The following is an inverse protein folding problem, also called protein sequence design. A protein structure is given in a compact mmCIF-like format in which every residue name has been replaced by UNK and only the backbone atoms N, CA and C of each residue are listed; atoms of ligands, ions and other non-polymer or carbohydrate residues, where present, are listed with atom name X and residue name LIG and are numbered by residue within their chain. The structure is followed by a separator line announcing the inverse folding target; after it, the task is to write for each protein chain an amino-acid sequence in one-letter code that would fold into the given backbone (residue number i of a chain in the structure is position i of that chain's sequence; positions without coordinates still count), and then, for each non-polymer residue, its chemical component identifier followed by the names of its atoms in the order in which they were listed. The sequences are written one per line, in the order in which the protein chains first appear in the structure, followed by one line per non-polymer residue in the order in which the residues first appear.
data_IF_006215124268
#
_entry.id   IF_006215124268
#
_cell.length_a   1.000
_cell.length_b   1.000
_cell.length_c   1.000
_cell.angle_alpha   90.00
_cell.angle_beta   90.00
_cell.angle_gamma   90.00
#
_symmetry.space_group_name_H-M   'P 1'
#
loop_
_entity.id
_entity.type
_entity.pdbx_description
1 polymer ?
#
# COMPACT_ATOMS: atom_id res chain seq x y z
N UNK A 1 -0.70 5.66 -15.25
CA UNK A 1 -0.85 7.16 -13.69
C UNK A 1 0.76 7.58 -13.97
N UNK A 2 0.65 8.89 -13.62
CA UNK A 2 1.75 9.67 -13.34
C UNK A 2 2.55 9.61 -11.86
N UNK A 3 3.81 9.54 -11.82
CA UNK A 3 4.63 9.39 -10.72
C UNK A 3 5.64 10.71 -10.55
N UNK A 4 6.46 11.23 -9.42
CA UNK A 4 7.86 11.68 -9.03
C UNK A 4 7.77 10.38 -8.90
N UNK A 5 8.93 10.67 -9.53
CA UNK A 5 10.71 9.71 -9.08
C UNK A 5 11.76 10.58 -8.72
N UNK A 6 12.00 10.32 -7.84
CA UNK A 6 12.79 11.02 -6.80
C UNK A 6 13.65 10.01 -6.85
N UNK A 7 15.45 10.14 -7.24
CA UNK A 7 16.38 9.69 -6.86
C UNK A 7 17.32 10.03 -5.35
N UNK A 8 17.39 8.95 -4.30
CA UNK A 8 18.64 9.22 -3.60
C UNK A 8 19.58 8.66 -3.22
N UNK A 9 20.24 9.46 -3.28
CA UNK A 9 21.73 8.78 -2.89
C UNK A 9 21.95 8.33 -1.26
N UNK A 10 21.90 7.41 -1.08
CA UNK A 10 22.11 6.74 0.59
C UNK A 10 23.78 6.63 0.63
N UNK A 11 24.20 6.44 1.71
CA UNK A 11 25.58 5.96 2.16
C UNK A 11 26.35 4.77 1.58
N UNK A 12 27.35 5.19 1.15
CA UNK A 12 27.79 4.40 -0.02
C UNK A 12 27.56 4.56 -1.36
N UNK A 13 27.07 5.02 -1.82
CA UNK A 13 27.03 6.00 -3.00
C UNK A 13 25.81 4.60 -4.06
N UNK A 14 24.98 4.38 -3.15
CA UNK A 14 23.92 3.61 -3.87
C UNK A 14 22.36 4.74 -4.19
N UNK A 15 21.86 4.49 -5.19
CA UNK A 15 20.88 5.19 -5.66
C UNK A 15 19.91 4.58 -5.28
N UNK A 16 18.59 4.93 -4.34
CA UNK A 16 17.33 4.36 -4.42
C UNK A 16 16.57 5.71 -4.82
N UNK A 17 14.96 4.81 -5.88
CA UNK A 17 14.45 5.69 -6.84
C UNK A 17 13.19 5.63 -5.74
N UNK A 18 12.61 6.92 -5.12
CA UNK A 18 11.41 7.16 -4.74
C UNK A 18 10.41 7.25 -5.30
N UNK A 19 9.70 6.54 -5.72
CA UNK A 19 7.86 6.80 -6.79
C UNK A 19 7.33 6.85 -5.72
N UNK A 20 6.42 8.32 -6.34
CA UNK A 20 5.12 8.84 -5.51
C UNK A 20 4.26 9.48 -6.36
N UNK A 21 2.80 9.27 -6.64
CA UNK A 21 1.82 9.48 -7.23
C UNK A 21 1.60 10.87 -7.19
N UNK A 22 1.58 11.43 -8.27
CA UNK A 22 2.04 13.09 -8.50
C UNK A 22 0.60 13.50 -7.76
N UNK A 23 -0.79 12.62 -7.50
CA UNK A 23 -1.76 12.53 -6.80
C UNK A 23 -1.97 11.88 -6.20
N UNK A 24 -2.01 12.13 -4.60
CA UNK A 24 -2.63 10.61 -3.72
C UNK A 24 -3.92 10.94 -3.82
N UNK A 25 -4.76 9.81 -3.67
CA UNK A 25 -6.34 10.19 -3.32
C UNK A 25 -6.66 10.53 -2.11
N UNK A 26 -7.27 10.96 -1.76
CA UNK A 26 -7.84 11.49 -0.25
C UNK A 26 -8.56 10.15 0.19
N UNK A 27 -9.34 9.70 -0.27
CA UNK A 27 -9.87 8.57 0.27
C UNK A 27 -9.19 7.17 0.42
N UNK A 28 -8.31 7.29 0.83
CA UNK A 28 -7.57 6.44 0.76
C UNK A 28 -6.88 6.64 2.72
N UNK A 29 -6.42 5.42 3.50
CA UNK A 29 -6.15 5.91 4.90
C UNK A 29 -5.50 3.96 5.12
N UNK A 30 -4.64 3.96 5.88
CA UNK A 30 -3.78 3.04 6.42
C UNK A 30 -4.21 3.02 7.82
N UNK A 31 -3.65 2.08 8.43
CA UNK A 31 -3.19 2.01 10.17
C UNK A 31 -3.73 0.89 10.46
N UNK A 32 -4.29 0.73 12.11
CA UNK A 32 -4.04 -1.00 12.50
C UNK A 32 -5.62 -0.45 13.56
N UNK A 33 -6.17 -1.65 13.91
CA UNK A 33 -6.88 -1.86 15.00
C UNK A 33 -6.31 -1.88 16.38
N UNK A 34 -6.70 -2.27 17.48
CA UNK A 34 -6.55 -2.36 18.62
C UNK A 34 -5.77 -3.61 19.14
N UNK A 35 -6.02 -4.67 18.12
CA UNK A 35 -5.19 -5.87 18.16
C UNK A 35 -4.41 -6.13 17.33
N UNK A 36 -3.84 -4.72 16.37
CA UNK A 36 -2.62 -4.72 15.80
C UNK A 36 -2.78 -5.75 14.50
N UNK A 37 -4.42 -5.64 13.99
CA UNK A 37 -4.58 -6.21 12.71
C UNK A 37 -4.65 -4.85 11.31
N UNK A 38 -3.40 -5.20 10.71
CA UNK A 38 -2.96 -4.17 9.65
C UNK A 38 -4.88 -4.08 8.69
N UNK A 39 -4.70 -2.63 8.63
CA UNK A 39 -5.96 -2.04 7.65
C UNK A 39 -5.90 -0.89 6.69
N UNK A 40 -6.28 -1.22 5.61
CA UNK A 40 -6.19 -0.40 4.65
C UNK A 40 -7.52 -0.23 4.15
N UNK A 41 -7.97 1.20 4.34
CA UNK A 41 -9.48 1.55 4.27
C UNK A 41 -9.81 2.52 2.80
N UNK A 42 -10.48 2.74 2.28
CA UNK A 42 -11.00 3.40 0.98
C UNK A 42 -12.40 3.19 1.14
N UNK A 43 -12.90 4.59 0.03
CA UNK A 43 -14.01 4.24 -0.93
C UNK A 43 -13.74 3.42 -2.29
N UNK A 44 -15.09 3.68 -3.40
CA UNK A 44 -14.88 3.14 -4.72
C UNK A 44 -13.51 3.83 -5.27
N UNK A 45 -13.42 5.16 -4.80
CA UNK A 45 -12.22 6.22 -5.87
C UNK A 45 -10.73 5.66 -4.88
N UNK A 46 -10.70 5.43 -3.73
CA UNK A 46 -10.02 5.10 -3.04
C UNK A 46 -9.24 3.70 -3.71
N UNK A 47 -10.12 2.91 -3.69
CA UNK A 47 -9.97 1.49 -4.28
C UNK A 47 -9.33 1.37 -5.62
N UNK A 48 -9.85 2.39 -6.41
CA UNK A 48 -9.78 2.56 -7.87
C UNK A 48 -8.06 2.82 -8.24
N UNK A 49 -7.73 3.73 -7.21
CA UNK A 49 -6.40 4.22 -6.86
C UNK A 49 -5.30 3.36 -6.30
N UNK A 50 -5.85 2.56 -5.19
CA UNK A 50 -4.78 1.94 -4.59
C UNK A 50 -4.38 0.70 -5.67
N UNK A 51 -5.47 -0.13 -6.66
CA UNK A 51 -5.64 -1.00 -7.72
C UNK A 51 -4.64 -0.46 -8.69
N UNK A 52 -4.55 0.62 -8.94
CA UNK A 52 -3.30 0.90 -9.88
C UNK A 52 -1.98 1.27 -9.02
N UNK A 53 -1.93 1.38 -8.18
CA UNK A 53 -0.36 1.30 -7.34
C UNK A 53 0.02 -0.03 -6.89
N UNK A 54 -1.10 -0.72 -6.44
CA UNK A 54 -0.40 -2.56 -6.37
C UNK A 54 -0.16 -2.40 -7.79
N UNK A 55 -0.76 -2.41 -8.81
CA UNK A 55 -0.07 -2.66 -10.11
C UNK A 55 0.81 -1.86 -10.47
N UNK A 56 1.43 -0.97 -10.29
CA UNK A 56 3.13 -0.52 -10.08
C UNK A 56 3.73 -1.11 -9.24
N UNK A 57 3.56 -1.36 -7.86
CA UNK A 57 4.07 -1.77 -7.18
C UNK A 57 4.38 -3.17 -7.66
N UNK A 58 3.72 -4.25 -8.21
CA UNK A 58 3.98 -5.51 -8.69
C UNK A 58 5.53 -5.29 -9.81
N UNK A 59 5.36 -4.24 -10.23
CA UNK A 59 6.24 -4.08 -11.69
C UNK A 59 7.61 -3.02 -11.26
N UNK A 60 7.17 -2.97 -9.91
CA UNK A 60 8.64 -2.00 -9.08
C UNK A 60 9.87 -2.75 -9.38
N UNK A 61 11.28 -1.97 -10.31
CA UNK A 61 12.40 -2.46 -10.20
C UNK A 61 13.10 -2.33 -9.23
N UNK A 62 14.53 -3.16 -9.23
CA UNK A 62 16.00 -2.67 -8.63
C UNK A 62 15.77 -1.33 -7.76
N UNK A 63 15.69 -1.26 -7.06
CA UNK A 63 15.83 -0.30 -5.90
C UNK A 63 15.11 0.86 -5.80
N UNK A 64 13.68 0.45 -6.34
CA UNK A 64 12.41 1.38 -6.71
C UNK A 64 11.44 0.96 -5.33
N UNK A 65 10.85 2.26 -4.90
CA UNK A 65 10.14 2.12 -3.70
C UNK A 65 8.96 2.54 -3.76
N UNK A 66 7.62 3.01 -4.10
CA UNK A 66 6.33 3.06 -3.99
C UNK A 66 5.94 3.80 -2.55
N UNK A 67 5.61 4.88 -2.79
CA UNK A 67 5.30 6.05 -1.19
C UNK A 67 4.34 6.56 -1.42
N UNK A 68 3.21 5.87 -0.91
CA UNK A 68 1.93 6.76 -0.56
C UNK A 68 1.83 7.66 0.67
N UNK A 69 1.91 9.11 0.55
CA UNK A 69 1.55 9.62 1.87
C UNK A 69 -0.05 10.07 2.03
N UNK A 70 -0.44 9.40 3.14
CA UNK A 70 -1.27 9.13 3.32
C UNK A 70 -2.19 10.72 3.73
N UNK A 71 -2.81 11.28 3.73
CA UNK A 71 -3.72 12.94 4.23
C UNK A 71 -5.39 12.55 4.28
N UNK A 72 -5.40 11.60 4.33
CA UNK A 72 -7.02 11.34 4.78
C UNK A 72 -7.48 11.90 5.77
N UNK A 73 -8.65 12.72 5.83
CA UNK A 73 -9.15 13.76 6.68
C UNK A 73 -10.81 12.74 7.40
N UNK A 74 -10.52 12.00 8.45
CA UNK A 74 -11.92 11.40 8.67
C UNK A 74 -12.92 12.03 8.48
N UNK A 75 -14.09 11.67 8.02
CA UNK A 75 -15.35 12.36 8.22
C UNK A 75 -15.82 11.60 9.62
N UNK A 76 -17.55 11.89 9.93
CA UNK A 76 -18.32 11.70 11.25
C UNK A 76 -18.13 10.00 11.07
N UNK A 77 -19.19 10.04 9.89
CA UNK A 77 -18.90 8.25 9.99
C UNK A 77 -18.04 7.29 9.85
N UNK A 78 -16.59 7.62 9.09
CA UNK A 78 -15.64 7.49 9.51
C UNK A 78 -15.50 7.06 11.07
N UNK A 79 -15.48 8.12 11.47
CA UNK A 79 -15.35 7.90 12.75
C UNK A 79 -15.69 7.03 13.51
N UNK A 80 -17.13 7.26 13.47
CA UNK A 80 -18.23 6.40 14.29
C UNK A 80 -17.84 4.88 14.06
N UNK A 81 -17.64 4.49 13.32
CA UNK A 81 -17.03 2.60 12.93
C UNK A 81 -15.48 2.40 13.55
N UNK A 82 -15.06 3.70 12.78
CA UNK A 82 -13.34 3.44 12.79
C UNK A 82 -12.39 3.99 13.96
N UNK A 83 -13.07 5.14 14.91
CA UNK A 83 -12.77 6.04 15.48
C UNK A 83 -11.65 5.75 16.98
N UNK A 84 -11.80 4.02 17.00
CA UNK A 84 -10.80 3.73 17.82
C UNK A 84 -9.44 2.94 17.11
N UNK A 85 -9.33 3.26 15.91
CA UNK A 85 -8.28 2.34 15.64
C UNK A 85 -7.36 3.64 15.09
N UNK A 86 -6.07 3.24 15.03
CA UNK A 86 -4.85 3.89 14.61
C UNK A 86 -4.87 3.99 13.08
N UNK A 87 -5.19 5.09 12.25
CA UNK A 87 -5.34 5.77 11.05
C UNK A 87 -4.19 6.76 10.75
N UNK A 88 -4.30 6.97 9.03
CA UNK A 88 -3.51 7.79 8.50
C UNK A 88 -1.54 7.51 8.85
N UNK A 89 -1.16 6.10 8.85
CA UNK A 89 -0.44 5.68 8.21
C UNK A 89 0.32 6.05 6.64
N UNK A 90 1.31 6.54 6.55
CA UNK A 90 1.90 6.34 5.10
C UNK A 90 2.33 5.06 4.87
N UNK A 91 1.50 4.61 3.37
CA UNK A 91 1.74 3.04 2.71
C UNK A 91 3.16 3.33 1.88
N UNK A 92 4.41 2.14 2.44
CA UNK A 92 5.27 1.68 1.48
C UNK A 92 5.34 0.86 0.99
N UNK A 93 5.42 0.46 -0.31
CA UNK A 93 5.69 -0.36 -0.83
C UNK A 93 7.03 -0.84 -1.48
N UNK A 94 7.25 -2.52 -1.43
CA UNK A 94 8.26 -2.64 -2.06
C UNK A 94 8.04 -4.21 -2.53
N UNK A 95 9.15 -4.31 -3.85
CA UNK A 95 9.06 -5.82 -4.34
C UNK A 95 10.58 -6.00 -3.46
N UNK A 96 10.49 -7.43 -2.66
CA UNK A 96 11.09 -7.64 -2.02
C UNK A 96 12.22 -8.63 -2.93
N UNK A 97 12.23 -9.22 -4.29
CA UNK A 97 12.68 -9.40 -5.26
C UNK A 97 13.82 -8.39 -5.85
N UNK A 98 13.33 -7.54 -5.60
CA UNK A 98 14.14 -6.50 -6.63
C UNK A 98 15.13 -5.27 -5.79
N UNK A 99 14.66 -4.86 -4.40
CA UNK A 99 14.50 -4.04 -3.56
C UNK A 99 14.42 -4.73 -1.86
N UNK A 100 15.37 -5.00 -1.16
CA UNK A 100 15.83 -5.10 0.16
C UNK A 100 15.70 -4.27 0.87
N UNK A 101 15.20 -3.95 1.51
CA UNK A 101 15.05 -2.34 2.68
C UNK A 101 14.64 -3.09 3.83
N UNK A 102 15.84 -2.02 4.81
CA UNK A 102 14.74 -1.93 5.89
C UNK A 102 14.22 -0.98 6.33
N UNK A 103 13.18 -0.98 7.11
CA UNK A 103 11.75 0.09 7.50
C UNK A 103 12.27 1.20 8.17
N UNK A 104 14.00 1.12 8.78
CA UNK A 104 14.48 2.02 9.45
C UNK A 104 15.43 2.98 8.60
N UNK A 105 16.08 2.35 7.38
CA UNK A 105 16.57 2.94 6.19
C UNK A 105 15.36 3.42 5.35
N UNK A 106 14.24 3.28 5.05
CA UNK A 106 12.69 3.83 4.44
C UNK A 106 12.82 4.88 4.85
N UNK A 107 12.51 4.82 6.40
CA UNK A 107 12.74 6.53 7.25
C UNK A 107 13.53 7.45 6.98
N UNK A 108 14.93 7.30 7.11
CA UNK A 108 16.09 7.86 6.57
C UNK A 108 15.90 8.41 5.28
N UNK A 109 15.63 7.22 3.87
CA UNK A 109 16.04 7.42 2.54
C UNK A 109 14.40 8.90 2.34
N UNK A 110 13.22 8.77 3.58
CA UNK A 110 11.93 9.20 3.07
C UNK A 110 12.32 11.45 3.69
N UNK A 111 13.62 11.31 4.74
CA UNK A 111 14.61 12.29 5.08
C UNK A 111 15.73 12.95 4.55
N UNK A 112 16.30 11.89 3.51
CA UNK A 112 17.56 12.47 2.60
C UNK A 112 16.92 13.48 1.55
N UNK A 113 18.23 14.32 1.87
CA UNK A 113 17.53 15.60 0.37
C UNK A 113 17.95 14.51 -1.04
N UNK A 114 16.64 14.97 -1.72
CA UNK A 114 17.02 14.55 -3.42
C UNK A 114 17.76 15.54 -4.01
N UNK A 115 18.41 13.98 -5.01
CA UNK A 115 19.74 14.02 -5.84
C UNK A 115 18.85 14.49 -6.95
N UNK A 116 18.13 14.34 -7.75
CA UNK A 116 17.25 14.84 -8.85
C UNK A 116 15.84 13.74 -8.38
N UNK A 117 15.05 15.10 -9.51
CA UNK A 117 13.55 14.45 -9.25
C UNK A 117 12.74 14.91 -11.08
N UNK A 118 11.93 13.68 -11.50
CA UNK A 118 11.44 13.85 -12.53
C UNK A 118 9.95 13.37 -12.79
N UNK A 119 9.42 13.10 -13.44
CA UNK A 119 8.07 12.94 -13.48
C UNK A 119 7.92 11.68 -15.16
N UNK A 120 7.52 10.45 -14.38
CA UNK A 120 7.31 9.71 -15.17
C UNK A 120 5.99 8.96 -15.55
N UNK A 121 5.44 8.21 -16.38
CA UNK A 121 4.67 7.44 -16.40
C UNK A 121 4.85 5.98 -16.24
N UNK A 122 3.76 5.47 -15.64
CA UNK A 122 4.05 4.15 -15.28
C UNK A 122 2.21 3.44 -15.48
N UNK A 123 2.47 2.79 -16.61
CA UNK A 123 1.02 2.09 -17.15
C UNK A 123 0.54 1.06 -16.26
N UNK A 124 -0.37 1.48 -15.18
CA UNK A 124 -0.77 0.15 -14.37
C UNK A 124 -1.72 -0.53 -15.04
N UNK A 125 -0.97 -1.96 -15.01
CA UNK A 125 -1.77 -2.82 -15.78
C UNK A 125 -2.68 -4.08 -14.70
N UNK A 126 -4.09 -3.81 -14.41
CA UNK A 126 -4.42 -4.88 -13.24
C UNK A 126 -4.76 -6.02 -13.53
N UNK A 127 -4.34 -7.06 -12.83
CA UNK A 127 -4.60 -8.41 -13.22
C UNK A 127 -5.99 -8.69 -13.50
N UNK A 128 -7.04 -9.06 -14.06
CA UNK A 128 -8.14 -9.50 -13.99
C UNK A 128 -8.56 -10.82 -13.65
N UNK A 129 -7.66 -11.92 -13.44
CA UNK A 129 -7.72 -12.96 -13.49
C UNK A 129 -7.33 -13.27 -11.58
N UNK A 130 -7.97 -13.88 -11.10
CA UNK A 130 -7.26 -14.34 -9.54
C UNK A 130 -6.07 -14.95 -9.64
N UNK A 131 -4.62 -15.00 -9.24
CA UNK A 131 -3.85 -15.36 -8.64
C UNK A 131 -3.69 -16.44 -8.00
N UNK A 132 -3.52 -17.36 -8.54
CA UNK A 132 -3.68 -19.22 -7.62
C UNK A 132 -2.70 -18.87 -6.42
N UNK A 133 -3.05 -19.30 -5.65
CA UNK A 133 -3.05 -19.08 -3.90
C UNK A 133 -1.14 -19.62 -3.89
N UNK A 134 -0.84 -20.77 -4.21
CA UNK A 134 0.64 -20.99 -4.01
C UNK A 134 1.94 -20.07 -4.60
N UNK A 135 1.46 -19.17 -5.63
CA UNK A 135 2.22 -17.41 -5.99
C UNK A 135 2.32 -16.72 -4.86
N UNK A 136 1.18 -16.57 -3.81
CA UNK A 136 0.96 -15.71 -3.20
C UNK A 136 1.04 -16.27 -1.70
N UNK A 137 0.88 -17.37 -1.44
CA UNK A 137 1.56 -18.10 -0.26
C UNK A 137 2.86 -17.99 0.47
N UNK A 138 2.58 -17.40 2.00
CA UNK A 138 4.11 -17.05 2.74
C UNK A 138 4.82 -15.84 1.95
N UNK A 139 4.12 -15.18 0.93
CA UNK A 139 5.09 -13.50 0.64
C UNK A 139 4.78 -12.59 0.71
N UNK A 140 3.68 -12.24 1.62
CA UNK A 140 3.29 -11.19 1.76
C UNK A 140 3.99 -10.55 3.22
N UNK A 141 4.96 -9.98 3.50
CA UNK A 141 5.06 -9.17 4.71
C UNK A 141 4.29 -8.21 5.22
N UNK A 142 3.73 -8.01 5.90
CA UNK A 142 3.38 -6.07 6.00
C UNK A 142 3.20 -5.85 7.94
N UNK A 143 4.05 -4.58 7.77
CA UNK A 143 5.06 -4.28 9.12
C UNK A 143 4.48 -2.69 9.21
N UNK A 144 4.38 -2.35 10.51
CA UNK A 144 4.38 -1.17 11.01
C UNK A 144 5.52 -0.51 11.92
N UNK A 145 5.80 0.57 11.13
CA UNK A 145 6.77 1.38 11.69
C UNK A 145 7.16 2.58 12.18
N UNK A 146 6.31 3.11 13.55
CA UNK A 146 6.16 4.88 13.47
C UNK A 146 5.03 4.77 12.94
N UNK A 147 5.31 5.86 11.62
CA UNK A 147 3.70 6.60 10.74
C UNK A 147 3.57 5.65 9.24
N UNK A 148 4.47 4.73 8.92
CA UNK A 148 4.76 3.51 7.68
C UNK A 148 3.71 2.84 8.12
N UNK A 149 3.14 2.45 7.16
CA UNK A 149 2.71 0.81 7.25
C UNK A 149 3.38 0.37 5.92
N UNK A 150 4.80 -0.91 6.18
CA UNK A 150 4.91 -1.06 4.82
C UNK A 150 4.81 -2.36 4.57
N UNK A 151 4.47 -2.47 2.64
CA UNK A 151 4.00 -3.40 2.54
C UNK A 151 5.16 -4.29 1.46
N UNK A 152 5.55 -5.65 1.92
CA UNK A 152 6.72 -5.87 1.28
C UNK A 152 5.98 -7.60 0.63
N UNK A 153 6.31 -7.40 -0.94
CA UNK A 153 5.59 -8.79 -1.30
C UNK A 153 6.79 -9.11 -2.75
N UNK A 154 6.03 -9.98 -3.38
CA UNK A 154 6.77 -10.36 -5.20
C UNK A 154 5.62 -9.74 -5.72
N UNK A 155 6.03 -9.57 -7.23
CA UNK A 155 4.94 -9.82 -8.45
C UNK A 155 3.50 -9.66 -8.38
N UNK A 156 3.84 -11.67 -8.04
CA UNK A 156 2.43 -12.20 -7.97
C UNK A 156 1.32 -11.27 -6.76
N UNK A 157 1.95 -11.50 -5.42
CA UNK A 157 1.09 -10.31 -4.37
C UNK A 157 0.88 -9.39 -4.77
N UNK A 158 1.80 -8.71 -5.31
CA UNK A 158 0.90 -7.17 -5.40
C UNK A 158 0.02 -7.21 -6.05
N UNK A 159 -0.07 -8.26 -7.48
CA UNK A 159 -0.75 -8.46 -8.17
C UNK A 159 -2.43 -9.06 -7.68
N UNK A 160 -2.19 -9.76 -6.92
CA UNK A 160 -3.25 -10.05 -5.73
C UNK A 160 -3.87 -8.91 -5.45
N UNK A 161 -2.76 -8.17 -4.43
CA UNK A 161 -4.12 -6.63 -3.92
C UNK A 161 -4.64 -5.80 -4.78
N UNK A 162 -3.87 -6.07 -6.07
CA UNK A 162 -4.56 -5.15 -7.02
C UNK A 162 -5.47 -5.52 -7.58
N UNK A 163 -5.72 -6.79 -7.73
CA UNK A 163 -6.94 -7.45 -8.05
C UNK A 163 -8.07 -7.54 -6.78
N UNK A 164 -7.52 -7.57 -5.34
CA UNK A 164 -8.24 -7.52 -4.46
C UNK A 164 -9.17 -5.85 -4.15
N UNK A 165 -7.98 -4.82 -4.44
CA UNK A 165 -8.83 -3.57 -4.43
C UNK A 165 -9.33 -3.32 -5.84
N UNK A 166 -9.27 -3.07 -6.94
CA UNK A 166 -10.07 -3.78 -7.88
C UNK A 166 -11.71 -3.95 -7.90
N UNK A 167 -12.13 -5.19 -6.95
CA UNK A 167 -13.08 -5.72 -6.89
C UNK A 167 -13.79 -4.57 -5.99
N UNK A 168 -12.74 -4.24 -4.76
CA UNK A 168 -13.34 -3.22 -3.90
C UNK A 168 -14.14 -2.07 -4.02
N UNK A 169 -13.42 -1.41 -5.66
CA UNK A 169 -13.58 -0.23 -6.20
C UNK A 169 -14.94 -0.61 -6.70
N UNK A 170 -15.53 -1.43 -7.29
CA UNK A 170 -16.55 -1.90 -8.13
C UNK A 170 -17.54 -2.25 -7.15
N UNK A 171 -17.49 -2.71 -6.07
CA UNK A 171 -18.72 -2.21 -4.92
C UNK A 171 -19.33 -0.80 -4.99
N UNK A 172 -18.81 0.16 -5.26
CA UNK A 172 -19.33 1.48 -5.77
C UNK A 172 -19.59 1.92 -3.85
N UNK A 173 -20.39 2.88 -4.34
CA UNK A 173 -20.89 4.21 -2.77
C UNK A 173 -22.40 3.62 -2.24
N UNK A 174 -22.38 2.71 -2.96
CA UNK A 174 -24.19 2.15 -2.72
C UNK A 174 -24.28 1.61 -1.49
N UNK A 175 -23.73 1.03 -0.88
CA UNK A 175 -24.13 0.10 0.89
C UNK A 175 -23.86 -0.09 1.34
N UNK A 176 -23.99 0.16 2.86
CA UNK A 176 -23.41 0.50 4.04
C UNK A 176 -22.91 -1.37 4.35
N UNK A 177 -21.90 -1.46 4.87
CA UNK A 177 -20.81 -3.05 5.33
C UNK A 177 -20.56 -3.79 4.61
N UNK A 178 -19.80 -4.05 3.29
CA UNK A 178 -19.12 -4.90 2.82
C UNK A 178 -18.34 -5.53 4.01
N UNK A 179 -18.54 -7.13 3.66
CA UNK A 179 -17.25 -7.63 4.64
C UNK A 179 -15.79 -7.60 4.80
N UNK A 180 -14.66 -7.40 4.86
CA UNK A 180 -13.49 -6.93 4.79
C UNK A 180 -12.92 -8.09 3.89
N UNK A 181 -12.35 -6.97 2.53
CA UNK A 181 -11.85 -8.15 1.94
C UNK A 181 -10.21 -8.33 2.24
N UNK A 182 -9.97 -10.03 2.70
CA UNK A 182 -9.17 -9.69 3.39
C UNK A 182 -7.59 -10.73 2.24
N UNK A 183 -6.38 -10.23 2.60
CA UNK A 183 -5.24 -11.19 2.22
C UNK A 183 -4.30 -11.85 3.42
N UNK A 184 -4.68 -12.69 3.98
CA UNK A 184 -3.86 -13.40 5.30
C UNK A 184 -2.44 -14.12 4.40
N UNK A 185 -1.37 -13.89 5.09
CA UNK A 185 -0.41 -15.10 5.19
C UNK A 185 -1.14 -15.88 6.26
N UNK A 186 -1.91 -17.18 6.36
CA UNK A 186 -1.93 -18.22 7.44
C UNK A 186 -0.97 -18.86 8.37
N UNK A 187 0.18 -19.33 7.89
CA UNK A 187 0.91 -19.58 8.27
C UNK A 187 2.27 -19.28 9.19
N UNK A 188 2.70 -17.86 9.13
CA UNK A 188 3.41 -17.20 9.61
C UNK A 188 2.89 -17.13 10.76
N UNK A 189 2.98 -17.18 11.89
CA UNK A 189 3.20 -17.48 13.77
C UNK A 189 4.02 -16.57 13.59
N UNK A 190 4.53 -15.22 13.11
CA UNK A 190 5.83 -14.15 13.62
C UNK A 190 4.32 -13.29 14.17
N UNK A 191 4.94 -13.15 15.21
CA UNK A 191 3.69 -11.83 16.16
C UNK A 191 4.16 -10.10 14.88
N UNK A 192 4.89 -10.40 14.13
CA UNK A 192 5.07 -9.65 13.38
C UNK A 192 4.60 -8.96 11.96
N UNK A 193 4.09 -10.22 11.33
CA UNK A 193 3.82 -10.20 9.74
C UNK A 193 2.30 -10.82 9.91
N UNK A 194 1.66 -9.63 10.05
CA UNK A 194 0.25 -9.82 9.62
C UNK A 194 -0.31 -9.70 8.11
N UNK A 195 -1.17 -10.06 7.72
CA UNK A 195 -1.80 -9.84 6.33
C UNK A 195 -2.56 -8.36 6.30
N UNK A 196 -2.90 -8.09 5.08
CA UNK A 196 -4.01 -6.75 5.14
C UNK A 196 -5.22 -6.78 5.20
N UNK A 197 -5.92 -6.56 5.35
CA UNK A 197 -7.82 -6.50 5.53
C UNK A 197 -7.94 -4.80 4.37
N UNK A 198 -8.78 -5.22 3.48
CA UNK A 198 -9.35 -3.85 2.48
C UNK A 198 -10.58 -3.59 3.02
N UNK A 199 -10.83 -2.72 4.29
CA UNK A 199 -12.24 -2.33 4.66
C UNK A 199 -12.81 -1.01 3.64
N UNK A 200 -14.02 -1.35 3.10
CA UNK A 200 -15.17 0.06 2.47
C UNK A 200 -15.20 0.84 3.50
N UNK A 201 -15.79 2.36 3.07
CA UNK A 201 -16.06 3.14 3.91
C UNK A 201 -16.97 4.01 2.79
N UNK A 202 -18.57 4.67 3.44
CA UNK A 202 -19.29 4.85 2.61
C UNK A 202 -18.46 6.52 2.95
N UNK A 203 -18.45 7.69 1.82
CA UNK A 203 -18.69 8.62 1.88
C UNK A 203 -20.46 9.11 1.44
N UNK A 204 -21.46 9.55 2.74
CA UNK A 204 -22.63 10.29 2.59
C UNK A 204 -22.28 11.88 2.19
#
# INVERSE_FOLDING_TARGET
MKITQKTITVHGGHEIFLLTPLMVNSNITSGHDNKGYVLIWGNGSGYKFLAECFSVASELKKNEILYLPAKFKGNDEFIQVFGNCDYNLNIVCTNYCETQISLKDIEKILKTKVCSEQIIDRSPIINTKYIERWKTDRRLTVKIYKRYLHISTNRDGFSSLAYGAGNMAEYGDVYYNFFPHVHYDWDENTYKSVGVNLYHWHNK
#
